data_IF_187756044041
#
_entry.id   IF_187756044041
#
_cell.length_a   1.000
_cell.length_b   1.000
_cell.length_c   1.000
_cell.angle_alpha   90.00
_cell.angle_beta   90.00
_cell.angle_gamma   90.00
#
_symmetry.space_group_name_H-M   'P 1'
#
loop_
_entity.id
_entity.type
_entity.pdbx_description
1 polymer ?
#
# COMPACT_ATOMS: atom_id res chain seq x y z
N UNK A 1 -8.92 -42.49 -34.14
CA UNK A 1 -7.85 -42.90 -33.34
C UNK A 1 -6.96 -41.75 -34.09
N UNK A 2 -6.58 -40.73 -32.57
CA UNK A 2 -5.24 -41.09 -31.86
C UNK A 2 -3.87 -40.39 -32.30
N UNK A 3 -3.40 -39.57 -32.01
CA UNK A 3 -2.79 -39.10 -30.44
C UNK A 3 -2.04 -37.59 -30.69
N UNK A 4 -2.46 -36.87 -29.53
CA UNK A 4 -1.23 -35.82 -29.65
C UNK A 4 -0.07 -36.57 -28.89
N UNK A 5 1.09 -35.92 -29.08
CA UNK A 5 2.25 -35.84 -27.97
C UNK A 5 3.11 -34.43 -28.44
N UNK A 6 3.48 -33.90 -27.27
CA UNK A 6 3.92 -32.35 -27.54
C UNK A 6 5.71 -32.65 -27.42
N UNK A 7 6.62 -31.82 -27.63
CA UNK A 7 7.73 -31.39 -26.42
C UNK A 7 8.16 -29.71 -27.22
N UNK A 8 8.05 -28.77 -26.08
CA UNK A 8 9.27 -28.06 -25.13
C UNK A 8 10.24 -27.51 -26.07
N UNK A 9 10.21 -26.58 -25.82
CA UNK A 9 11.87 -25.56 -25.53
C UNK A 9 12.89 -25.74 -26.88
N UNK A 10 13.27 -24.66 -27.22
CA UNK A 10 14.38 -24.31 -27.10
C UNK A 10 14.81 -22.64 -28.04
N UNK A 11 15.13 -21.68 -27.45
CA UNK A 11 15.54 -20.67 -28.95
C UNK A 11 16.43 -19.54 -27.90
N UNK A 12 17.35 -20.05 -27.27
CA UNK A 12 18.29 -19.35 -26.93
C UNK A 12 18.81 -18.57 -28.18
N UNK A 13 18.81 -17.66 -28.60
CA UNK A 13 19.69 -17.01 -29.96
C UNK A 13 19.27 -15.58 -30.32
N UNK A 14 19.46 -14.42 -29.76
CA UNK A 14 19.48 -13.52 -30.37
C UNK A 14 21.18 -12.61 -30.15
N UNK A 15 21.44 -12.10 -31.45
CA UNK A 15 22.63 -12.41 -31.94
C UNK A 15 23.41 -10.82 -31.32
N UNK A 16 25.09 -10.79 -30.44
CA UNK A 16 25.38 -9.62 -30.35
C UNK A 16 25.73 -9.44 -32.13
N UNK A 17 25.32 -8.31 -32.81
CA UNK A 17 25.65 -7.50 -33.43
C UNK A 17 25.56 -5.90 -33.04
N UNK A 18 26.43 -5.11 -33.28
CA UNK A 18 26.19 -3.47 -32.98
C UNK A 18 26.83 -3.25 -31.70
N UNK A 19 28.22 -3.38 -31.23
CA UNK A 19 28.78 -2.28 -30.81
C UNK A 19 30.31 -1.69 -31.78
N UNK A 20 29.60 -0.83 -32.49
CA UNK A 20 30.71 -0.14 -32.95
C UNK A 20 30.69 1.90 -32.19
N UNK A 21 31.53 1.89 -32.30
CA UNK A 21 31.83 3.64 -30.89
C UNK A 21 30.93 4.84 -31.84
N UNK A 22 30.33 5.19 -30.40
CA UNK A 22 30.59 7.13 -30.59
C UNK A 22 30.14 7.46 -28.65
N UNK A 23 31.92 8.12 -28.44
CA UNK A 23 31.97 8.75 -27.29
C UNK A 23 31.19 9.85 -27.53
N UNK A 24 30.01 10.14 -26.60
CA UNK A 24 29.83 11.42 -26.49
C UNK A 24 29.31 11.80 -25.00
N UNK A 25 30.06 12.51 -24.15
CA UNK A 25 30.66 13.19 -23.20
C UNK A 25 29.24 13.47 -22.58
N UNK A 26 28.11 12.56 -22.02
CA UNK A 26 27.03 13.56 -21.16
C UNK A 26 27.78 13.97 -20.10
N UNK A 27 27.11 15.16 -20.01
CA UNK A 27 27.83 16.10 -19.29
C UNK A 27 26.64 15.87 -18.19
N UNK A 28 27.22 15.32 -16.32
CA UNK A 28 26.62 15.00 -15.21
C UNK A 28 25.73 16.23 -14.99
N UNK A 29 24.43 16.74 -15.35
CA UNK A 29 23.88 17.22 -14.82
C UNK A 29 22.89 16.98 -13.29
N UNK A 30 23.68 17.45 -12.59
CA UNK A 30 23.32 17.29 -10.82
C UNK A 30 21.76 17.46 -11.14
N UNK A 31 21.01 15.90 -10.82
CA UNK A 31 20.16 15.43 -10.42
C UNK A 31 20.13 15.16 -8.50
N UNK A 32 19.87 16.11 -7.91
CA UNK A 32 19.76 15.96 -6.38
C UNK A 32 18.75 14.87 -6.38
N UNK A 33 18.68 13.98 -6.58
CA UNK A 33 18.04 12.53 -5.62
C UNK A 33 18.48 12.57 -4.60
N UNK A 34 18.15 13.30 -3.28
CA UNK A 34 17.93 12.82 -1.99
C UNK A 34 17.98 12.07 -1.69
N UNK A 35 19.28 11.23 -1.36
CA UNK A 35 18.92 9.53 -0.81
C UNK A 35 18.05 9.75 0.35
N UNK A 36 17.12 9.52 0.53
CA UNK A 36 16.19 8.85 1.54
C UNK A 36 17.25 8.10 2.41
N UNK A 37 17.79 8.46 3.49
CA UNK A 37 18.82 8.02 4.14
C UNK A 37 17.47 6.94 5.27
N UNK A 38 17.97 5.68 5.07
CA UNK A 38 16.99 4.84 5.95
C UNK A 38 17.01 5.54 7.25
N UNK A 39 16.43 6.05 7.88
CA UNK A 39 15.95 6.74 9.32
C UNK A 39 15.75 5.18 10.19
N UNK A 40 16.71 5.11 11.12
CA UNK A 40 16.22 3.72 12.02
C UNK A 40 15.28 4.12 12.74
N UNK A 41 14.32 4.02 12.00
CA UNK A 41 12.93 4.04 13.28
C UNK A 41 13.38 3.53 14.74
N UNK A 42 13.16 3.66 15.56
CA UNK A 42 13.23 2.47 16.55
C UNK A 42 11.62 2.08 15.75
N UNK A 43 11.59 0.26 16.01
CA UNK A 43 10.20 -0.41 16.30
C UNK A 43 9.82 -0.09 17.86
N UNK A 44 8.54 0.36 17.56
CA UNK A 44 8.07 0.96 18.65
C UNK A 44 7.05 -0.83 18.66
N UNK A 45 8.12 -1.40 20.06
CA UNK A 45 7.89 -3.18 20.12
C UNK A 45 6.65 -3.65 20.79
N UNK A 46 5.43 -2.48 21.43
CA UNK A 46 4.54 -2.50 22.11
C UNK A 46 3.36 -2.34 21.20
N UNK A 47 2.81 -3.24 20.21
CA UNK A 47 1.81 -2.38 19.79
C UNK A 47 0.93 -4.14 19.03
N UNK A 48 -0.01 -4.04 19.65
CA UNK A 48 -1.29 -2.73 19.96
C UNK A 48 -0.67 -3.17 21.16
N UNK A 49 -1.17 -1.60 21.80
CA UNK A 49 -1.20 -1.05 23.00
C UNK A 49 -2.75 -1.70 23.70
N UNK A 50 -3.21 -2.14 24.94
CA UNK A 50 -3.98 -2.51 25.68
C UNK A 50 -5.10 -1.24 25.55
N UNK A 51 -6.22 -1.70 25.18
CA UNK A 51 -7.28 -0.60 25.20
C UNK A 51 -7.61 -0.06 26.41
N UNK A 52 -7.25 1.15 26.86
CA UNK A 52 -7.31 1.86 27.77
C UNK A 52 -8.48 2.24 28.50
N UNK A 53 -9.13 1.69 29.62
CA UNK A 53 -10.86 1.57 30.61
C UNK A 53 -11.48 2.73 29.84
N UNK A 54 -12.40 2.68 29.72
CA UNK A 54 -13.83 3.53 29.36
C UNK A 54 -14.03 4.78 30.41
N UNK A 55 -13.57 6.18 30.76
CA UNK A 55 -13.39 6.74 31.04
C UNK A 55 -14.99 8.11 31.56
N UNK A 56 -15.53 7.34 30.27
CA UNK A 56 -17.31 8.27 30.55
C UNK A 56 -17.88 7.42 31.52
N UNK A 57 -19.53 8.14 31.33
CA UNK A 57 -20.79 7.24 31.99
C UNK A 57 -21.52 6.64 30.68
N UNK A 58 -21.54 5.40 30.47
CA UNK A 58 -22.74 5.18 29.62
C UNK A 58 -23.97 5.20 30.82
N UNK A 59 -24.97 6.02 30.34
CA UNK A 59 -26.56 6.13 30.96
C UNK A 59 -27.34 5.39 30.29
N UNK A 60 -28.79 4.89 30.58
CA UNK A 60 -29.49 4.60 29.70
C UNK A 60 -30.15 5.11 28.77
N UNK A 61 -29.91 6.69 28.54
CA UNK A 61 -30.33 7.82 27.50
C UNK A 61 -29.06 8.11 27.63
N UNK A 62 -28.75 8.74 26.07
CA UNK A 62 -28.05 9.60 25.74
C UNK A 62 -27.72 10.92 26.49
N UNK A 63 -28.76 11.74 26.77
CA UNK A 63 -29.12 12.97 28.04
C UNK A 63 -28.54 12.80 29.35
N UNK A 64 -28.05 11.29 29.59
CA UNK A 64 -27.50 10.74 30.74
C UNK A 64 -25.70 10.17 30.26
N UNK A 65 -25.43 10.18 29.65
CA UNK A 65 -24.33 9.37 28.78
C UNK A 65 -23.53 10.62 29.06
N UNK A 66 -22.24 10.59 29.22
CA UNK A 66 -20.78 11.29 29.44
C UNK A 66 -19.68 10.45 28.47
N UNK A 67 -19.96 11.36 26.88
CA UNK A 67 -18.78 10.67 25.83
C UNK A 67 -16.79 10.52 26.99
N UNK A 68 -16.24 9.88 26.71
CA UNK A 68 -15.32 9.70 27.15
C UNK A 68 -14.06 10.77 26.15
N UNK A 69 -13.48 11.53 26.07
CA UNK A 69 -12.15 12.52 25.29
C UNK A 69 -11.67 12.25 24.44
N UNK A 70 -11.65 11.36 23.30
CA UNK A 70 -10.46 11.39 22.38
C UNK A 70 -9.22 12.12 21.99
N UNK A 71 -8.23 11.89 22.99
CA UNK A 71 -7.02 12.37 22.93
C UNK A 71 -6.17 11.68 21.59
N UNK A 72 -6.10 12.22 20.90
CA UNK A 72 -5.53 11.49 19.60
C UNK A 72 -3.85 11.90 20.54
N UNK A 73 -3.14 10.85 20.17
CA UNK A 73 -1.81 10.68 21.13
C UNK A 73 -0.77 11.07 19.27
N UNK A 74 -0.10 12.70 19.68
CA UNK A 74 0.63 13.04 18.98
C UNK A 74 1.70 11.99 18.19
N UNK A 75 2.14 12.05 17.16
CA UNK A 75 2.96 11.18 16.57
C UNK A 75 4.76 12.35 17.79
N UNK A 76 5.62 11.62 18.45
CA UNK A 76 7.06 11.45 18.79
C UNK A 76 7.32 12.45 17.40
N UNK A 77 8.41 13.54 18.66
CA UNK A 77 9.33 14.68 17.89
C UNK A 77 10.05 14.10 16.49
N UNK A 78 10.37 14.20 15.38
CA UNK A 78 11.25 13.33 14.24
C UNK A 78 10.53 12.09 13.71
N UNK A 79 8.94 12.05 13.92
CA UNK A 79 8.34 10.72 13.31
C UNK A 79 8.36 11.13 12.17
N UNK A 80 7.92 10.22 11.14
CA UNK A 80 7.54 11.05 9.63
C UNK A 80 5.99 11.07 9.64
N UNK A 81 5.98 11.74 8.63
CA UNK A 81 4.59 11.97 8.21
C UNK A 81 4.08 11.30 7.27
N UNK A 82 2.85 10.36 7.74
CA UNK A 82 2.53 9.16 7.00
C UNK A 82 1.25 9.76 6.00
N UNK A 83 0.86 9.53 4.79
CA UNK A 83 -0.14 9.98 4.01
C UNK A 83 -0.59 8.59 3.08
N UNK A 84 -1.68 8.17 3.73
CA UNK A 84 -2.52 7.07 3.45
C UNK A 84 -3.76 7.32 2.56
N UNK A 85 -3.75 7.03 1.22
CA UNK A 85 -4.59 7.50 0.37
C UNK A 85 -4.75 5.79 -0.13
N UNK A 86 -6.49 6.01 -0.02
CA UNK A 86 -7.18 4.24 -0.28
C UNK A 86 -8.58 4.94 -1.14
N UNK A 87 -8.67 4.12 -2.65
CA UNK A 87 -9.57 4.41 -3.50
C UNK A 87 -11.03 3.48 -3.15
N UNK A 88 -11.83 3.96 -2.97
CA UNK A 88 -13.22 2.55 -3.25
C UNK A 88 -13.47 2.17 -4.41
N UNK A 89 -13.55 1.19 -4.92
CA UNK A 89 -13.98 -0.14 -5.51
C UNK A 89 -13.02 0.54 -6.98
N UNK A 90 -11.56 0.45 -7.16
CA UNK A 90 -10.91 0.68 -8.17
C UNK A 90 -10.56 -0.91 -8.23
N UNK A 91 -10.52 -1.35 -9.85
CA UNK A 91 -10.07 -2.06 -9.96
C UNK A 91 -9.03 -2.11 -10.69
N UNK A 92 -7.41 -3.19 -10.00
CA UNK A 92 -6.25 -2.92 -10.36
C UNK A 92 -6.02 -2.67 -11.53
N UNK A 93 -6.51 -3.14 -12.50
CA UNK A 93 -6.49 -2.88 -14.33
C UNK A 93 -6.73 -1.66 -14.84
N UNK A 94 -7.39 -0.76 -13.76
CA UNK A 94 -8.34 0.31 -14.73
C UNK A 94 -6.71 1.47 -14.41
N UNK A 95 -5.96 1.48 -13.61
CA UNK A 95 -4.62 2.49 -14.07
C UNK A 95 -3.74 2.10 -14.90
N UNK A 96 -3.08 3.32 -15.36
CA UNK A 96 -2.05 3.42 -16.57
C UNK A 96 -0.83 2.99 -15.86
N UNK A 97 -0.52 3.08 -14.48
CA UNK A 97 0.75 2.85 -13.65
C UNK A 97 0.73 1.38 -13.47
N UNK A 98 -0.35 0.88 -13.75
CA UNK A 98 -0.46 -0.79 -13.85
C UNK A 98 -0.90 -1.41 -15.10
N UNK A 99 -0.74 -0.54 -16.10
CA UNK A 99 -1.22 -1.03 -17.31
C UNK A 99 -2.52 -1.20 -18.04
N UNK A 100 -2.98 0.05 -17.26
CA UNK A 100 -4.88 0.14 -17.57
C UNK A 100 -4.93 1.07 -18.58
N UNK A 101 -5.92 1.27 -18.73
CA UNK A 101 -6.88 2.75 -20.07
C UNK A 101 -7.06 3.71 -19.47
N UNK A 102 -6.94 4.03 -17.97
CA UNK A 102 -7.23 5.25 -17.41
C UNK A 102 -5.41 5.76 -17.03
N UNK A 103 -5.27 7.03 -17.46
CA UNK A 103 -3.78 7.58 -17.20
C UNK A 103 -4.25 8.49 -15.95
N UNK A 104 -2.55 8.21 -15.62
CA UNK A 104 -2.76 8.50 -14.24
C UNK A 104 -1.29 8.85 -13.44
N UNK A 105 -0.92 10.43 -14.20
CA UNK A 105 0.27 10.71 -14.04
C UNK A 105 0.87 10.90 -12.75
N UNK A 106 -0.07 11.50 -11.75
CA UNK A 106 -0.16 11.74 -10.88
C UNK A 106 0.74 10.27 -9.61
N UNK A 107 0.13 8.95 -9.93
CA UNK A 107 0.33 7.95 -9.57
C UNK A 107 1.78 7.38 -10.24
N UNK A 108 1.80 7.57 -11.42
CA UNK A 108 2.72 7.31 -12.25
C UNK A 108 4.25 8.05 -11.12
N UNK A 109 3.92 9.15 -10.76
CA UNK A 109 5.23 9.89 -10.41
C UNK A 109 5.49 9.55 -8.83
N UNK A 110 4.20 9.23 -8.22
CA UNK A 110 4.61 8.55 -7.03
C UNK A 110 5.15 6.88 -6.89
N UNK A 111 4.93 5.95 -8.00
CA UNK A 111 5.55 4.77 -8.27
C UNK A 111 6.45 4.59 -8.57
N UNK A 112 7.39 5.75 -9.33
CA UNK A 112 8.51 6.24 -9.92
C UNK A 112 9.74 6.43 -9.00
N UNK A 113 9.54 7.01 -7.73
CA UNK A 113 9.68 7.26 -6.56
C UNK A 113 9.76 5.98 -5.44
N UNK A 114 8.98 5.29 -5.57
CA UNK A 114 8.75 4.64 -4.94
C UNK A 114 8.81 3.26 -4.83
N UNK A 115 7.98 2.48 -4.34
CA UNK A 115 7.48 0.61 -4.66
C UNK A 115 6.38 0.29 -5.31
N UNK A 116 6.35 -0.91 -5.60
CA UNK A 116 4.89 -0.87 -6.58
C UNK A 116 4.16 -2.40 -6.09
N UNK A 117 3.46 -3.07 -5.68
CA UNK A 117 2.65 -3.95 -5.66
C UNK A 117 2.13 -4.46 -6.20
N UNK A 118 2.40 -5.78 -7.07
CA UNK A 118 1.39 -6.25 -7.99
C UNK A 118 0.44 -7.64 -7.64
N UNK A 119 0.64 -8.08 -6.18
CA UNK A 119 -0.24 -8.81 -5.48
C UNK A 119 -0.46 -8.39 -4.07
N UNK A 120 -1.39 -7.36 -4.33
CA UNK A 120 -2.17 -6.78 -3.05
C UNK A 120 -3.57 -7.74 -2.90
N UNK A 121 -3.75 -7.87 -2.09
CA UNK A 121 -5.15 -8.84 -1.44
C UNK A 121 -5.79 -7.67 -1.18
N UNK A 122 -6.94 -6.98 -1.31
CA UNK A 122 -8.08 -7.04 -0.17
C UNK A 122 -9.28 -7.92 0.13
N UNK A 123 -10.07 -7.53 0.70
CA UNK A 123 -11.17 -8.63 1.46
C UNK A 123 -12.53 -8.20 0.24
N UNK A 124 -13.70 -9.59 -0.43
CA UNK A 124 -14.28 -9.14 -0.99
C UNK A 124 -15.10 -7.59 -1.37
N UNK A 125 -15.55 -6.95 0.22
CA UNK A 125 -16.13 -6.47 0.48
C UNK A 125 -15.50 -4.98 1.05
N UNK A 126 -15.71 -3.21 1.18
CA UNK A 126 -15.32 -2.49 1.07
C UNK A 126 -15.05 -2.38 2.96
N UNK A 127 -16.46 -2.28 3.85
CA UNK A 127 -15.95 -2.44 5.09
C UNK A 127 -15.31 -3.81 5.82
N UNK A 128 -14.84 -4.93 5.13
CA UNK A 128 -13.83 -5.71 5.61
C UNK A 128 -12.75 -5.49 5.61
N UNK A 129 -12.56 -4.94 4.17
CA UNK A 129 -11.14 -4.45 4.32
C UNK A 129 -10.31 -3.61 4.61
N UNK A 130 -11.64 -2.37 4.88
CA UNK A 130 -10.93 -1.09 5.66
C UNK A 130 -10.69 -1.61 7.21
N UNK A 131 -11.61 -2.83 7.96
CA UNK A 131 -11.80 -3.01 9.05
C UNK A 131 -10.14 -3.95 9.22
N UNK A 132 -9.96 -4.61 8.12
CA UNK A 132 -8.38 -5.67 7.91
C UNK A 132 -7.15 -3.95 8.12
N UNK A 133 -7.62 -2.81 7.27
CA UNK A 133 -6.41 -1.96 7.09
C UNK A 133 -6.51 -1.26 8.03
N UNK A 134 -7.41 -1.11 9.11
CA UNK A 134 -7.19 -0.04 10.07
C UNK A 134 -6.91 -0.67 11.71
N UNK A 135 -7.18 -2.25 11.30
CA UNK A 135 -6.61 -2.91 12.76
C UNK A 135 -5.20 -3.80 12.60
N UNK A 136 -5.15 -3.89 11.18
CA UNK A 136 -4.19 -5.00 10.95
C UNK A 136 -4.12 -6.35 11.44
N UNK A 137 -5.69 -6.79 11.44
CA UNK A 137 -5.60 -7.69 11.84
C UNK A 137 -7.13 -8.23 10.44
N UNK A 138 -7.07 -9.81 10.52
CA UNK A 138 -8.10 -10.51 9.84
C UNK A 138 -9.41 -10.17 9.71
N UNK A 139 -10.31 -9.55 8.73
CA UNK A 139 -11.69 -9.01 9.10
C UNK A 139 -12.24 -10.24 10.27
N UNK A 140 -12.22 -11.20 10.01
CA UNK A 140 -12.55 -12.18 11.07
C UNK A 140 -12.92 -12.40 12.51
N UNK A 141 -11.44 -11.93 12.64
CA UNK A 141 -10.87 -11.69 14.05
C UNK A 141 -11.46 -10.35 14.70
N UNK A 142 -12.12 -9.66 13.99
CA UNK A 142 -12.43 -7.95 14.09
C UNK A 142 -14.13 -8.12 13.88
N UNK A 143 -14.74 -9.23 13.55
CA UNK A 143 -16.34 -9.66 13.14
C UNK A 143 -16.93 -8.66 12.38
N UNK A 144 -16.18 -8.54 11.45
CA UNK A 144 -16.46 -7.54 10.13
C UNK A 144 -16.59 -8.39 8.90
N UNK A 145 -17.81 -9.42 8.88
CA UNK A 145 -18.10 -10.23 7.63
C UNK A 145 -18.99 -9.86 6.63
N UNK A 146 -19.80 -8.33 6.68
CA UNK A 146 -20.02 -7.65 5.71
C UNK A 146 -20.50 -6.30 5.67
N UNK A 147 -21.43 -5.30 4.51
CA UNK A 147 -21.28 -4.22 4.57
C UNK A 147 -22.12 -3.48 5.79
N UNK A 148 -21.64 -2.75 6.75
CA UNK A 148 -22.34 -2.04 7.85
C UNK A 148 -22.93 -0.95 7.34
N UNK A 149 -24.07 -0.90 7.22
CA UNK A 149 -24.98 0.29 7.34
C UNK A 149 -25.41 1.08 8.67
#
# INVERSE_FOLDING_TARGET
MGRVAHRINDAHRCTSQQRRGHSRRRSARDASTARIRPTRIPLVTNVPKPTPPFEGRAGRLIAESTPRKLNATGAPDGAPHILLIMLDDVGFGSFGTFGGPVPTPGLDRVASNGLRYNQFHTTALCSPTRASLLTGRNHHSVHMGGITE
#
